data_IF_619009374173
#
_entry.id   IF_619009374173
#
_cell.length_a   1.000
_cell.length_b   1.000
_cell.length_c   1.000
_cell.angle_alpha   90.00
_cell.angle_beta   90.00
_cell.angle_gamma   90.00
#
_symmetry.space_group_name_H-M   'P 1'
#
loop_
_entity.id
_entity.type
_entity.pdbx_description
1 polymer ?
#
# COMPACT_ATOMS: atom_id res chain seq x y z
N UNK A 1 -7.35 9.74 -5.58
CA UNK A 1 -9.05 9.89 -4.88
C UNK A 1 -8.82 8.45 -3.79
N UNK A 2 -8.73 7.44 -4.59
CA UNK A 2 -8.77 6.06 -3.92
C UNK A 2 -7.49 6.28 -2.64
N UNK A 3 -6.28 6.55 -2.75
CA UNK A 3 -5.42 6.38 -1.94
C UNK A 3 -5.40 7.92 -0.72
N UNK A 4 -6.12 9.04 -1.27
CA UNK A 4 -5.77 9.86 -0.24
C UNK A 4 -6.96 10.14 0.43
N UNK A 5 -8.25 9.64 0.15
CA UNK A 5 -9.74 9.63 0.31
C UNK A 5 -10.30 11.11 -0.20
N UNK A 6 -9.46 12.29 -1.26
CA UNK A 6 -9.98 13.46 -1.76
C UNK A 6 -9.14 13.21 -3.14
N UNK A 7 -9.67 14.23 -3.72
CA UNK A 7 -9.69 14.33 -5.42
C UNK A 7 -8.12 15.33 -5.79
N UNK A 8 -7.58 16.25 -4.17
CA UNK A 8 -6.47 17.06 -4.49
C UNK A 8 -5.02 16.32 -3.97
N UNK A 9 -4.14 16.89 -4.81
CA UNK A 9 -3.16 15.95 -4.52
C UNK A 9 -2.39 16.47 -3.09
N UNK A 10 -0.98 16.09 -2.33
CA UNK A 10 -0.43 16.46 -1.45
C UNK A 10 -0.86 15.84 -0.17
N UNK A 11 -2.07 15.04 -0.08
CA UNK A 11 -2.86 14.47 1.43
C UNK A 11 -1.75 13.36 1.41
N UNK A 12 -1.92 12.48 2.99
CA UNK A 12 -1.43 11.25 3.09
C UNK A 12 -2.53 10.47 2.22
N UNK A 13 -1.32 9.39 1.81
CA UNK A 13 -2.20 8.12 1.76
C UNK A 13 -2.63 7.55 2.45
N UNK A 14 -3.54 6.32 2.64
CA UNK A 14 -4.13 5.33 2.88
C UNK A 14 -3.43 4.81 4.28
N UNK A 15 -1.83 4.31 3.65
CA UNK A 15 -1.13 3.63 4.34
C UNK A 15 -0.24 4.22 5.06
N UNK A 16 -0.49 5.49 4.86
CA UNK A 16 0.24 6.85 5.87
C UNK A 16 -0.49 7.03 7.20
N UNK A 17 -2.17 7.45 6.87
CA UNK A 17 -2.83 7.38 7.61
C UNK A 17 -2.93 5.88 8.42
N UNK A 18 -2.77 4.66 7.88
CA UNK A 18 -2.81 3.32 8.65
C UNK A 18 -1.55 3.30 9.50
N UNK A 19 -0.32 3.77 9.32
CA UNK A 19 0.79 4.11 9.33
C UNK A 19 0.97 4.66 11.40
N UNK A 20 -0.11 5.84 11.00
CA UNK A 20 0.04 6.84 11.46
C UNK A 20 -0.38 6.41 13.21
N UNK A 21 -1.90 5.62 12.70
CA UNK A 21 -2.82 5.26 13.56
C UNK A 21 -2.37 3.95 14.39
N UNK A 22 -1.83 3.31 13.89
CA UNK A 22 -1.44 1.80 14.88
C UNK A 22 0.19 2.30 14.76
N UNK A 23 0.97 2.61 13.87
CA UNK A 23 2.62 2.90 14.24
C UNK A 23 2.95 1.35 13.60
N UNK A 24 4.32 0.88 14.83
CA UNK A 24 4.83 -0.81 14.33
C UNK A 24 5.08 -1.25 15.23
N UNK A 25 4.69 -2.38 15.10
CA UNK A 25 5.23 -3.52 16.36
C UNK A 25 6.43 -4.08 15.96
N UNK A 26 7.18 -3.77 14.81
CA UNK A 26 8.05 -3.93 14.09
C UNK A 26 9.31 -2.91 14.30
N UNK A 27 10.52 -2.86 15.03
CA UNK A 27 11.62 -1.91 15.34
C UNK A 27 12.35 -2.21 14.13
N UNK A 28 12.39 -3.33 13.19
CA UNK A 28 13.37 -3.44 12.14
C UNK A 28 12.68 -3.29 10.72
N UNK A 29 10.99 -3.37 10.62
CA UNK A 29 10.52 -3.15 9.67
C UNK A 29 9.86 -1.30 9.49
N UNK A 30 9.92 -0.93 8.32
CA UNK A 30 8.89 0.20 7.96
C UNK A 30 7.25 -0.37 8.38
N UNK A 31 6.15 0.15 9.19
CA UNK A 31 4.74 0.25 9.32
C UNK A 31 4.20 0.23 8.04
N UNK A 32 4.79 0.79 6.84
CA UNK A 32 4.68 1.13 5.75
C UNK A 32 5.47 0.47 4.28
N UNK A 33 5.22 -0.20 3.59
CA UNK A 33 6.07 -0.91 2.67
C UNK A 33 5.03 -0.89 1.22
N UNK A 34 6.18 -0.50 0.25
CA UNK A 34 5.71 -0.71 -1.10
C UNK A 34 6.76 -1.22 -2.02
N UNK A 35 5.67 -2.28 -3.09
CA UNK A 35 6.16 -3.31 -3.94
C UNK A 35 6.15 -2.73 -5.13
N UNK A 36 6.57 -1.75 -5.88
CA UNK A 36 6.68 -1.23 -7.37
C UNK A 36 6.93 -2.62 -8.14
N UNK A 37 6.66 -2.09 -9.66
CA UNK A 37 7.47 -3.14 -10.27
C UNK A 37 9.04 -2.18 -10.53
N UNK A 38 9.74 -3.67 -10.85
CA UNK A 38 11.43 -2.90 -10.73
C UNK A 38 11.18 -2.24 -12.27
N UNK A 39 10.76 -2.14 -13.29
CA UNK A 39 10.85 -1.75 -14.71
C UNK A 39 10.24 -0.49 -15.06
N UNK A 40 9.44 0.53 -13.98
CA UNK A 40 9.24 1.51 -13.82
C UNK A 40 8.38 2.47 -12.37
N UNK A 41 7.41 3.30 -12.34
CA UNK A 41 7.00 3.98 -11.99
C UNK A 41 5.39 4.06 -12.51
N UNK A 42 4.28 3.74 -11.83
CA UNK A 42 2.93 4.38 -12.11
C UNK A 42 3.19 6.10 -12.92
N UNK A 43 2.30 6.20 -13.52
CA UNK A 43 1.91 7.78 -13.90
C UNK A 43 2.33 8.99 -12.67
N UNK A 44 1.44 8.12 -11.72
CA UNK A 44 1.38 8.92 -10.66
C UNK A 44 2.91 8.95 -9.77
N UNK A 45 3.70 8.13 -9.96
CA UNK A 45 4.97 7.78 -9.08
C UNK A 45 4.31 7.53 -7.62
N UNK A 46 5.63 8.43 -6.34
CA UNK A 46 5.58 8.24 -5.49
C UNK A 46 4.39 9.08 -5.02
N UNK A 47 3.74 9.65 -5.64
CA UNK A 47 2.44 10.30 -5.18
C UNK A 47 1.46 9.29 -4.12
N UNK A 48 1.59 8.54 -4.80
CA UNK A 48 0.10 7.02 -4.59
C UNK A 48 1.04 6.40 -3.19
N UNK A 49 1.98 6.66 -2.14
CA UNK A 49 2.48 6.07 -1.10
C UNK A 49 3.14 7.36 -0.21
N UNK A 50 2.31 8.87 -0.70
CA UNK A 50 2.90 9.88 0.16
C UNK A 50 2.43 10.48 1.88
N UNK A 51 2.96 10.24 2.35
CA UNK A 51 2.70 10.95 3.51
C UNK A 51 2.14 12.28 3.67
N UNK A 52 2.51 13.06 2.50
CA UNK A 52 1.67 14.51 2.44
C UNK A 52 2.54 15.30 3.51
N UNK A 53 1.49 15.97 4.60
CA UNK A 53 1.92 16.77 5.68
C UNK A 53 2.35 15.81 7.18
N UNK A 54 2.18 14.79 7.22
CA UNK A 54 1.80 13.76 8.39
C UNK A 54 3.89 13.27 8.08
N UNK A 55 3.97 13.41 9.82
CA UNK A 55 5.55 12.94 9.77
C UNK A 55 6.31 11.85 9.21
N UNK A 56 7.33 12.08 8.12
CA UNK A 56 7.84 11.58 7.09
C UNK A 56 8.12 10.42 7.45
N UNK A 57 8.34 9.77 8.83
CA UNK A 57 8.64 7.96 8.93
C UNK A 57 7.01 7.60 8.71
N UNK A 58 5.63 8.02 8.28
CA UNK A 58 4.66 7.19 7.91
C UNK A 58 4.61 7.34 6.17
N UNK A 59 6.04 7.72 5.60
CA UNK A 59 5.89 7.20 4.23
C UNK A 59 6.26 5.91 3.67
N UNK A 60 5.20 5.80 2.42
CA UNK A 60 5.85 4.61 2.12
C UNK A 60 6.92 4.61 1.70
N UNK A 61 7.84 3.16 2.76
CA UNK A 61 9.14 2.74 1.90
C UNK A 61 9.19 1.71 0.92
N UNK A 62 9.58 1.99 -0.03
CA UNK A 62 10.04 1.00 -1.52
C UNK A 62 11.09 -0.19 -1.27
N UNK A 63 10.84 -1.24 -1.31
CA UNK A 63 11.21 -2.25 -1.53
C UNK A 63 11.61 -3.08 -2.48
N UNK A 64 12.65 -2.84 -3.41
CA UNK A 64 12.75 -3.53 -4.62
C UNK A 64 12.15 -5.18 -4.06
N UNK A 65 11.58 -6.26 -5.44
CA UNK A 65 11.46 -7.12 -5.83
C UNK A 65 12.84 -7.85 -6.29
N UNK A 66 13.84 -7.33 -6.99
CA UNK A 66 14.88 -7.68 -7.48
C UNK A 66 16.33 -7.00 -6.87
N UNK A 67 17.32 -7.96 -7.05
CA UNK A 67 18.46 -7.29 -6.59
C UNK A 67 18.54 -6.65 -4.83
N UNK A 68 19.33 -6.36 -4.94
CA UNK A 68 18.95 -5.24 -3.33
C UNK A 68 17.97 -4.73 -3.24
N UNK A 69 17.36 -4.63 -2.04
CA UNK A 69 15.62 -4.80 -1.67
C UNK A 69 15.56 -3.74 -1.73
N UNK A 70 16.58 -2.91 -0.10
CA UNK A 70 16.82 -1.60 0.07
C UNK A 70 17.70 -1.03 -1.01
N UNK A 71 17.87 0.13 -0.88
CA UNK A 71 18.58 0.72 -2.25
C UNK A 71 19.76 1.77 -1.07
N UNK A 72 20.91 1.77 -1.23
CA UNK A 72 22.19 2.10 -0.89
C UNK A 72 22.20 1.58 1.02
N UNK A 73 22.31 0.39 0.71
CA UNK A 73 21.99 -0.27 2.19
C UNK A 73 23.58 -0.60 2.38
N UNK A 74 24.40 -0.52 1.40
CA UNK A 74 25.87 -1.06 1.48
C UNK A 74 26.45 -0.16 1.09
N UNK A 75 27.69 0.56 2.51
CA UNK A 75 28.74 1.43 2.25
C UNK A 75 29.57 1.19 0.96
N UNK A 76 29.54 2.24 0.14
CA UNK A 76 30.74 2.46 -1.03
C UNK A 76 32.08 2.36 -0.18
N UNK A 77 32.43 2.42 0.48
CA UNK A 77 33.37 2.55 1.51
C UNK A 77 33.50 1.53 2.30
N UNK A 78 34.70 0.29 2.46
CA UNK A 78 34.60 -0.44 3.07
C UNK A 78 34.88 0.03 4.54
N UNK A 79 34.39 0.25 5.74
CA UNK A 79 34.49 1.00 6.57
C UNK A 79 34.69 -0.51 8.09
N UNK A 80 35.37 -0.43 9.12
CA UNK A 80 35.31 -1.11 9.57
C UNK A 80 34.00 -1.01 11.21
N UNK A 81 33.62 -1.83 11.59
CA UNK A 81 32.37 -2.18 12.20
C UNK A 81 32.68 -0.93 13.81
N UNK A 82 33.88 -0.89 14.01
CA UNK A 82 33.84 0.01 15.11
C UNK A 82 34.14 1.69 14.76
N UNK A 83 34.92 1.85 13.44
CA UNK A 83 34.58 3.01 12.97
C UNK A 83 33.19 3.81 12.43
N UNK A 84 32.26 2.47 11.97
CA UNK A 84 30.84 3.25 11.67
C UNK A 84 29.79 3.12 12.84
N UNK A 85 30.49 2.49 14.08
CA UNK A 85 29.71 2.50 15.59
C UNK A 85 30.38 4.34 16.34
N UNK A 86 31.67 4.60 15.63
CA UNK A 86 31.86 6.05 16.40
C UNK A 86 31.23 6.85 15.32
N UNK A 87 31.02 6.91 14.39
CA UNK A 87 31.25 7.95 12.85
C UNK A 87 29.52 8.20 13.25
N UNK A 88 28.45 6.73 13.81
CA UNK A 88 27.14 6.98 13.96
C UNK A 88 26.76 7.32 15.62
N UNK A 89 27.64 7.46 16.42
CA UNK A 89 27.31 7.91 17.83
C UNK A 89 27.87 9.45 17.83
N UNK A 90 29.05 9.63 17.11
CA UNK A 90 29.12 11.34 16.71
C UNK A 90 27.96 12.16 16.01
N UNK A 91 28.01 11.37 14.90
CA UNK A 91 26.05 11.94 14.44
C UNK A 91 25.40 12.02 15.42
N UNK A 92 25.14 10.94 16.16
CA UNK A 92 24.35 11.18 16.93
C UNK A 92 24.38 12.06 18.49
N UNK A 93 25.44 12.31 18.56
CA UNK A 93 25.83 13.59 19.37
C UNK A 93 25.47 14.56 18.65
N UNK A 94 25.58 15.14 17.71
CA UNK A 94 25.29 16.54 16.79
C UNK A 94 23.97 16.48 16.83
N UNK A 95 22.71 15.13 16.33
CA UNK A 95 21.65 15.33 16.28
C UNK A 95 20.98 16.09 17.76
N UNK A 96 21.47 15.49 18.49
CA UNK A 96 20.73 15.72 20.04
C UNK A 96 21.16 17.29 20.47
N UNK A 97 22.35 18.01 20.01
CA UNK A 97 22.88 19.37 19.90
C UNK A 97 21.45 20.38 19.61
N UNK A 98 21.39 19.58 18.08
CA UNK A 98 20.73 20.26 16.91
C UNK A 98 19.24 19.91 17.85
N UNK A 99 18.65 19.04 17.69
CA UNK A 99 17.47 18.60 18.63
C UNK A 99 17.28 19.58 19.75
N UNK A 100 18.35 20.34 20.70
CA UNK A 100 18.38 20.89 21.59
C UNK A 100 18.17 22.46 21.18
N UNK A 101 18.34 22.78 20.38
CA UNK A 101 18.61 24.25 19.79
C UNK A 101 16.92 24.49 19.20
N UNK A 102 16.74 23.41 18.64
CA UNK A 102 15.05 23.80 17.93
C UNK A 102 14.09 22.61 18.03
N UNK A 103 13.74 22.40 19.16
CA UNK A 103 12.51 21.68 20.22
C UNK A 103 11.39 21.51 19.38
N UNK A 104 11.12 22.60 18.53
CA UNK A 104 9.87 22.09 17.24
C UNK A 104 10.12 21.45 16.04
N UNK A 105 11.35 21.37 15.60
CA UNK A 105 11.57 21.16 14.27
C UNK A 105 11.57 19.33 13.99
N UNK A 106 10.25 18.98 13.96
CA UNK A 106 10.06 17.51 13.66
C UNK A 106 10.46 16.97 12.76
N UNK A 107 10.79 17.47 11.70
CA UNK A 107 11.33 17.07 10.42
C UNK A 107 13.38 16.40 11.32
N UNK A 108 13.73 16.89 11.47
CA UNK A 108 14.93 16.51 12.00
C UNK A 108 15.08 15.36 12.38
N UNK A 109 13.71 15.48 13.49
CA UNK A 109 13.50 14.11 14.38
C UNK A 109 13.09 12.93 13.66
N UNK A 110 12.23 12.99 12.08
CA UNK A 110 11.59 11.92 11.86
C UNK A 110 12.49 11.48 10.17
N UNK A 111 13.80 12.43 10.39
CA UNK A 111 14.91 12.26 9.48
C UNK A 111 15.58 11.00 10.19
N UNK A 112 15.85 11.41 11.43
CA UNK A 112 16.83 10.82 12.38
C UNK A 112 16.48 9.35 11.89
N UNK A 113 15.03 9.02 13.03
CA UNK A 113 14.19 7.98 13.23
C UNK A 113 14.04 6.94 11.27
N UNK A 114 14.17 7.60 10.58
CA UNK A 114 14.05 6.84 9.09
C UNK A 114 15.31 6.57 9.22
N UNK A 115 17.03 7.10 9.02
CA UNK A 115 17.84 6.55 8.49
C UNK A 115 18.30 5.81 9.93
N UNK A 116 17.74 5.37 11.05
CA UNK A 116 17.97 4.50 12.13
C UNK A 116 17.01 3.19 11.83
N UNK A 117 15.94 3.40 10.95
CA UNK A 117 15.02 2.28 11.00
C UNK A 117 15.86 1.45 9.47
N UNK A 118 16.27 2.34 8.59
CA UNK A 118 16.98 1.83 7.08
C UNK A 118 18.45 0.99 7.81
N UNK A 119 18.66 1.52 8.67
CA UNK A 119 20.08 0.36 9.38
C UNK A 119 19.49 -0.45 10.18
N UNK A 120 18.34 -0.92 10.62
CA UNK A 120 17.54 -1.91 11.22
C UNK A 120 17.17 -2.62 10.38
N UNK A 121 16.53 -2.26 9.23
CA UNK A 121 16.31 -3.09 8.03
C UNK A 121 17.40 -3.45 7.33
N UNK A 122 18.47 -3.26 7.41
CA UNK A 122 19.60 -4.30 7.18
C UNK A 122 19.71 -5.73 7.07
N UNK A 123 19.32 -6.39 8.12
CA UNK A 123 19.56 -7.36 8.58
C UNK A 123 18.01 -7.86 8.47
N UNK A 124 16.87 -7.56 8.64
CA UNK A 124 15.78 -7.55 8.89
C UNK A 124 14.85 -8.06 7.41
N UNK A 125 15.28 -7.01 6.65
CA UNK A 125 15.04 -7.09 5.03
C UNK A 125 15.24 -8.14 4.36
N UNK A 126 16.77 -8.63 4.43
CA UNK A 126 17.13 -9.36 3.82
C UNK A 126 16.86 -11.07 4.06
N UNK A 127 16.21 -11.01 5.26
CA UNK A 127 15.76 -12.67 5.53
C UNK A 127 14.54 -12.55 5.10
N UNK A 128 13.37 -11.51 5.57
CA UNK A 128 12.30 -11.84 4.75
C UNK A 128 12.01 -11.20 3.50
N UNK A 129 12.81 -10.85 2.43
CA UNK A 129 12.69 -10.74 1.33
C UNK A 129 13.49 -12.05 0.26
N UNK A 130 14.11 -12.86 0.92
CA UNK A 130 14.54 -14.24 0.26
C UNK A 130 13.66 -15.33 0.65
N UNK A 131 12.89 -15.38 -0.71
CA UNK A 131 12.08 -16.57 -1.51
C UNK A 131 12.93 -17.28 -1.44
N UNK A 132 14.07 -17.51 -2.16
CA UNK A 132 14.16 -18.62 -2.31
C UNK A 132 14.46 -20.03 -1.21
N UNK A 133 14.27 -19.66 -0.21
CA UNK A 133 13.64 -20.99 1.05
C UNK A 133 12.47 -20.90 0.67
N UNK A 134 11.34 -21.01 -0.21
CA UNK A 134 10.42 -21.35 -0.53
C UNK A 134 10.36 -22.44 -1.45
N UNK A 135 9.06 -23.49 -0.72
CA UNK A 135 8.77 -24.15 -1.48
C UNK A 135 7.95 -24.11 -2.90
N UNK A 136 8.61 -25.02 -3.36
CA UNK A 136 8.44 -25.65 -5.04
C UNK A 136 6.75 -25.33 -5.09
N UNK A 137 5.70 -25.57 -4.17
CA UNK A 137 4.33 -25.45 -4.34
C UNK A 137 4.19 -24.36 -3.97
N UNK A 138 4.63 -23.59 -3.04
CA UNK A 138 4.46 -22.25 -2.81
C UNK A 138 4.79 -21.59 -3.83
N UNK A 139 6.00 -21.71 -5.11
CA UNK A 139 6.32 -21.22 -6.27
C UNK A 139 5.27 -21.45 -7.43
N UNK A 140 4.86 -22.43 -7.19
CA UNK A 140 3.27 -22.45 -8.25
C UNK A 140 2.28 -21.75 -7.79
N UNK A 141 1.75 -22.15 -6.58
CA UNK A 141 0.79 -21.14 -6.05
C UNK A 141 0.64 -19.77 -6.76
N UNK A 142 1.93 -18.88 -6.59
CA UNK A 142 2.21 -17.84 -7.42
C UNK A 142 2.15 -17.15 -8.42
N UNK A 143 2.50 -18.47 -9.00
CA UNK A 143 2.88 -18.35 -10.44
C UNK A 143 4.14 -17.98 -10.54
N UNK A 144 5.10 -18.39 -9.92
CA UNK A 144 7.07 -18.04 -10.27
C UNK A 144 7.28 -18.50 -11.37
N UNK A 145 6.78 -19.97 -11.73
CA UNK A 145 7.24 -20.86 -13.26
C UNK A 145 6.43 -20.37 -14.45
N UNK A 146 5.93 -19.07 -14.29
CA UNK A 146 5.14 -18.72 -15.63
C UNK A 146 6.11 -17.03 -15.59
N UNK A 147 6.21 -16.67 -16.82
CA UNK A 147 7.14 -15.46 -16.95
C UNK A 147 6.30 -14.38 -16.92
N UNK A 148 5.33 -14.31 -17.86
CA UNK A 148 4.12 -13.80 -17.61
C UNK A 148 3.34 -13.42 -15.98
N UNK A 149 3.54 -14.15 -14.62
CA UNK A 149 2.88 -13.77 -13.33
C UNK A 149 3.93 -13.51 -12.81
N UNK A 150 5.11 -14.09 -13.37
CA UNK A 150 6.51 -14.08 -11.76
C UNK A 150 6.62 -12.85 -11.36
N UNK A 151 6.58 -11.86 -12.12
CA UNK A 151 7.22 -10.49 -11.38
C UNK A 151 6.33 -9.90 -10.30
N UNK A 152 5.17 -10.34 -10.52
CA UNK A 152 3.40 -9.48 -9.62
C UNK A 152 3.73 -10.96 -8.40
N UNK A 153 4.17 -11.78 -8.94
CA UNK A 153 3.69 -12.94 -8.19
C UNK A 153 4.37 -13.20 -6.97
N UNK A 154 5.91 -12.72 -7.48
CA UNK A 154 7.36 -12.62 -6.38
C UNK A 154 6.94 -11.17 -5.22
N UNK A 155 5.93 -10.42 -5.88
CA UNK A 155 5.99 -8.98 -4.76
C UNK A 155 4.23 -9.55 -4.06
N UNK A 156 3.34 -10.23 -4.66
CA UNK A 156 2.73 -11.07 -3.77
C UNK A 156 3.35 -11.84 -2.65
N UNK A 157 4.19 -12.71 -2.79
CA UNK A 157 4.62 -13.81 -1.94
C UNK A 157 5.54 -12.42 -1.38
N UNK A 158 6.34 -12.00 -1.20
CA UNK A 158 7.06 -11.01 -0.75
C UNK A 158 6.06 -10.25 0.31
N UNK A 159 4.91 -9.74 -0.35
CA UNK A 159 3.70 -8.88 0.52
C UNK A 159 3.36 -10.17 1.74
N UNK A 160 3.19 -11.26 1.41
CA UNK A 160 3.35 -12.28 2.75
C UNK A 160 3.91 -12.37 3.36
N UNK A 161 5.44 -12.55 2.66
CA UNK A 161 6.29 -12.42 4.37
C UNK A 161 6.50 -11.28 5.17
N UNK A 162 5.98 -9.99 4.51
CA UNK A 162 6.18 -8.94 5.23
C UNK A 162 4.79 -8.58 6.16
N UNK A 163 3.77 -9.24 5.61
CA UNK A 163 2.34 -9.27 6.56
C UNK A 163 2.67 -10.65 7.79
N UNK A 164 3.51 -11.44 7.44
CA UNK A 164 4.16 -12.32 8.94
C UNK A 164 5.12 -11.50 9.41
N UNK A 165 5.86 -11.05 8.91
CA UNK A 165 6.88 -10.01 10.12
C UNK A 165 6.39 -8.77 10.25
N UNK A 166 5.27 -8.59 10.82
CA UNK A 166 4.48 -7.63 11.23
C UNK A 166 4.53 -5.87 10.96
N UNK A 167 4.50 -5.87 9.23
CA UNK A 167 4.17 -4.64 8.39
C UNK A 167 2.82 -4.24 8.52
N UNK A 168 2.49 -3.58 8.84
CA UNK A 168 0.74 -2.87 9.18
C UNK A 168 0.28 -2.66 7.25
N UNK A 169 1.24 -2.09 6.98
CA UNK A 169 0.69 -1.62 5.26
C UNK A 169 1.15 -2.18 4.27
N UNK A 170 0.84 -3.04 3.23
CA UNK A 170 2.28 -3.57 2.52
C UNK A 170 1.36 -3.13 0.81
N UNK A 171 1.63 -1.99 0.22
CA UNK A 171 1.24 -1.62 -1.10
C UNK A 171 1.45 -2.22 -2.05
N UNK A 172 1.18 -2.68 -3.46
CA UNK A 172 1.46 -4.07 -3.78
C UNK A 172 1.10 -3.21 -5.54
N UNK A 173 2.05 -2.63 -6.32
CA UNK A 173 2.18 -2.29 -7.85
C UNK A 173 1.74 -3.12 -9.18
N UNK A 174 0.77 -3.07 -10.14
CA UNK A 174 1.33 -3.56 -11.38
C UNK A 174 2.23 -3.00 -12.16
N UNK A 175 2.00 -3.28 -13.37
CA UNK A 175 3.33 -3.10 -14.54
C UNK A 175 3.39 -1.27 -14.02
N UNK A 176 4.32 -0.89 -14.45
CA UNK A 176 4.24 1.13 -14.89
C UNK A 176 3.28 1.26 -15.78
N UNK A 177 3.69 2.52 -15.73
CA UNK A 177 2.55 3.69 -16.38
C UNK A 177 0.70 3.44 -15.70
N UNK A 178 -0.14 3.38 -16.93
CA UNK A 178 -1.61 2.95 -16.16
C UNK A 178 -2.29 1.94 -16.97
N UNK A 179 -1.78 0.83 -16.58
CA UNK A 179 -2.26 -0.57 -17.25
C UNK A 179 -3.52 -0.43 -17.30
N UNK A 180 -4.34 -0.13 -16.33
CA UNK A 180 -6.01 -0.17 -16.10
C UNK A 180 -6.36 0.95 -17.39
N UNK A 181 -5.44 1.46 -17.76
CA UNK A 181 -6.20 3.13 -18.17
C UNK A 181 -6.22 2.93 -20.13
N UNK A 182 -7.14 1.81 -19.97
CA UNK A 182 -7.04 1.37 -21.97
C UNK A 182 -8.30 2.24 -22.71
N UNK A 183 -7.93 2.87 -22.60
CA UNK A 183 -8.00 3.95 -24.25
C UNK A 183 -8.38 3.77 -25.33
N UNK A 184 -7.88 2.14 -25.81
CA UNK A 184 -7.94 1.56 -27.30
C UNK A 184 -7.67 0.16 -26.84
N UNK A 185 -8.26 -0.68 -27.36
CA UNK A 185 -7.54 -2.24 -27.17
C UNK A 185 -8.24 -3.14 -26.21
N UNK A 186 -9.38 -2.51 -25.57
CA UNK A 186 -9.33 -2.80 -24.01
C UNK A 186 -9.62 -4.18 -24.02
N UNK A 187 -9.75 -5.03 -24.49
CA UNK A 187 -10.01 -6.92 -24.78
C UNK A 187 -8.07 -7.47 -24.14
N UNK A 188 -7.74 -7.05 -25.07
CA UNK A 188 -6.52 -7.65 -25.27
C UNK A 188 -5.75 -7.00 -23.97
N UNK A 189 -6.00 -5.42 -23.65
CA UNK A 189 -4.94 -5.05 -22.41
C UNK A 189 -5.64 -5.47 -21.26
N UNK A 190 -6.89 -5.71 -21.18
CA UNK A 190 -7.33 -6.68 -19.77
C UNK A 190 -6.77 -7.84 -19.73
N UNK A 191 -6.90 -8.65 -21.03
CA UNK A 191 -6.17 -9.91 -20.75
C UNK A 191 -4.99 -10.00 -20.72
N UNK A 192 -3.90 -8.87 -21.22
CA UNK A 192 -2.75 -9.39 -20.91
C UNK A 192 -2.68 -8.91 -19.22
N UNK A 193 -3.14 -7.66 -18.63
CA UNK A 193 -3.09 -7.71 -17.13
C UNK A 193 -3.60 -8.62 -16.36
N UNK A 194 -4.58 -9.12 -16.55
CA UNK A 194 -4.85 -9.96 -15.46
C UNK A 194 -4.76 -11.39 -15.68
N UNK A 195 -3.91 -11.53 -16.53
CA UNK A 195 -2.74 -12.98 -16.61
C UNK A 195 -1.80 -12.48 -15.95
N UNK A 196 -1.16 -11.37 -15.73
CA UNK A 196 -0.06 -11.46 -14.93
C UNK A 196 -0.51 -11.42 -13.08
N UNK A 197 -1.94 -10.50 -13.30
CA UNK A 197 -2.41 -10.23 -11.68
C UNK A 197 -3.37 -11.65 -11.00
N UNK A 198 -4.28 -12.00 -11.69
CA UNK A 198 -5.44 -12.60 -11.58
C UNK A 198 -4.55 -13.98 -10.06
N UNK A 199 -3.52 -15.31 -11.01
CA UNK A 199 -3.10 -16.07 -10.35
C UNK A 199 -2.17 -15.77 -9.14
N UNK A 200 -1.36 -15.10 -8.87
CA UNK A 200 -0.68 -14.70 -7.87
C UNK A 200 -1.77 -14.01 -6.77
N UNK A 201 -2.53 -12.99 -7.18
CA UNK A 201 -3.15 -12.25 -6.07
C UNK A 201 -4.21 -13.38 -5.46
N UNK A 202 -4.73 -14.55 -6.46
CA UNK A 202 -5.56 -15.40 -5.66
C UNK A 202 -4.53 -16.07 -4.77
N UNK A 203 -3.20 -16.70 -5.11
CA UNK A 203 -2.23 -17.38 -4.77
C UNK A 203 -1.94 -16.40 -3.38
N UNK A 204 -2.11 -15.19 -2.86
CA UNK A 204 -1.46 -14.43 -1.84
C UNK A 204 -3.09 -14.48 -1.03
N UNK A 205 -4.01 -14.39 -1.65
CA UNK A 205 -4.95 -14.68 -0.57
C UNK A 205 -5.02 -16.60 0.07
N UNK A 206 -4.91 -16.78 -0.72
CA UNK A 206 -5.15 -19.05 -0.08
C UNK A 206 -3.56 -18.53 0.44
N UNK A 207 -2.41 -18.24 0.47
CA UNK A 207 -1.49 -18.67 1.38
C UNK A 207 -2.23 -18.17 2.71
N UNK A 208 -2.48 -16.77 2.96
CA UNK A 208 -2.59 -15.48 3.80
C UNK A 208 -3.73 -16.84 4.68
N UNK A 209 -4.96 -17.64 4.05
CA UNK A 209 -5.57 -17.99 4.69
C UNK A 209 -4.99 -19.51 5.39
N UNK A 210 -4.26 -20.25 4.34
CA UNK A 210 -3.38 -21.58 4.91
C UNK A 210 -2.58 -21.16 6.45
N UNK A 211 -1.91 -20.25 6.23
CA UNK A 211 -1.42 -20.07 7.14
C UNK A 211 -2.42 -19.35 8.73
N UNK A 212 -3.52 -18.95 8.65
CA UNK A 212 -4.09 -18.15 9.27
C UNK A 212 -4.47 -16.79 9.61
N UNK A 213 -3.57 -16.60 8.66
CA UNK A 213 -2.89 -14.92 8.70
C UNK A 213 -4.26 -13.96 7.97
N UNK A 214 -5.09 -14.33 6.86
CA UNK A 214 -6.35 -13.56 6.60
C UNK A 214 -6.99 -13.11 7.41
N UNK A 215 -7.47 -13.98 8.40
CA UNK A 215 -8.52 -13.21 9.58
C UNK A 215 -8.08 -12.01 10.14
N UNK A 216 -6.88 -11.60 10.27
CA UNK A 216 -5.89 -10.73 10.87
C UNK A 216 -5.66 -9.52 9.81
N UNK A 217 -5.67 -9.92 8.03
CA UNK A 217 -5.28 -9.42 6.99
C UNK A 217 -6.51 -8.38 6.13
N UNK A 218 -6.63 -7.49 5.60
CA UNK A 218 -7.35 -7.32 4.73
C UNK A 218 -6.50 -6.91 3.66
N UNK A 219 -6.48 -8.00 2.76
CA UNK A 219 -6.74 -7.77 0.94
C UNK A 219 -7.69 -7.03 0.37
N UNK A 220 -7.06 -5.76 -0.27
CA UNK A 220 -8.02 -5.34 -1.02
C UNK A 220 -7.36 -4.84 -2.34
N UNK A 221 -7.83 -5.42 -3.11
CA UNK A 221 -7.56 -5.19 -4.52
C UNK A 221 -8.62 -4.58 -5.68
N UNK A 222 -7.82 -2.81 -6.05
CA UNK A 222 -8.71 -2.28 -6.66
C UNK A 222 -8.11 -1.18 -7.78
N UNK A 223 -8.34 -0.42 -8.53
CA UNK A 223 -8.21 0.72 -8.99
C UNK A 223 -8.77 2.01 -7.93
N UNK A 224 -8.63 3.16 -8.82
CA UNK A 224 -9.52 4.63 -8.47
C UNK A 224 -10.38 5.02 -8.94
N UNK A 225 -10.59 4.40 -10.64
CA UNK A 225 -12.05 4.52 -11.22
C UNK A 225 -12.04 3.27 -12.07
N UNK A 226 -13.70 3.05 -12.58
CA UNK A 226 -14.10 2.51 -13.46
C UNK A 226 -13.78 2.96 -15.44
N UNK A 227 -13.77 2.38 -15.72
CA UNK A 227 -14.29 2.54 -17.03
C UNK A 227 -16.00 2.06 -17.76
N UNK A 228 -16.33 3.53 -18.85
CA UNK A 228 -17.44 3.36 -19.03
C UNK A 228 -18.49 2.34 -19.52
N UNK A 229 -19.42 2.47 -19.51
CA UNK A 229 -19.96 0.59 -20.16
C UNK A 229 -19.88 1.04 -21.76
N UNK A 230 -19.77 2.28 -21.91
CA UNK A 230 -19.57 2.31 -23.75
C UNK A 230 -18.52 2.75 -24.00
N UNK A 231 -18.03 3.04 -25.36
CA UNK A 231 -16.81 3.09 -26.20
C UNK A 231 -17.44 4.81 -27.24
N UNK A 232 -16.88 5.48 -26.59
CA UNK A 232 -16.86 7.10 -27.72
C UNK A 232 -16.20 6.86 -29.19
N UNK A 233 -14.93 6.43 -29.06
CA UNK A 233 -14.48 5.79 -30.78
C UNK A 233 -13.34 4.48 -30.29
N UNK A 234 -13.44 3.49 -31.48
CA UNK A 234 -12.72 2.67 -31.19
C UNK A 234 -12.85 1.28 -30.25
N UNK A 235 -12.00 0.87 -29.69
CA UNK A 235 -12.31 -0.30 -29.27
C UNK A 235 -11.22 -0.29 -27.49
N UNK A 236 -11.25 1.43 -26.99
CA UNK A 236 -11.44 1.91 -25.84
C UNK A 236 -12.63 1.74 -25.20
N UNK A 237 -12.60 2.33 -23.96
CA UNK A 237 -13.79 3.49 -23.03
C UNK A 237 -13.04 3.85 -23.10
N UNK A 238 -14.08 5.14 -22.00
CA UNK A 238 -13.08 6.31 -21.04
C UNK A 238 -13.36 6.13 -19.61
N UNK A 239 -13.25 7.32 -18.91
CA UNK A 239 -12.86 6.99 -17.45
C UNK A 239 -14.64 7.14 -16.99
N UNK A 240 -14.76 6.11 -15.96
CA UNK A 240 -16.04 5.90 -15.35
C UNK A 240 -15.86 6.60 -13.93
N UNK A 241 -16.40 7.65 -13.56
CA UNK A 241 -16.12 8.38 -12.01
C UNK A 241 -17.19 7.91 -11.44
N UNK A 242 -18.45 6.83 -11.82
CA UNK A 242 -19.62 7.31 -11.24
C UNK A 242 -19.38 5.38 -10.69
N UNK A 243 -19.26 4.61 -11.24
CA UNK A 243 -19.15 3.14 -10.85
C UNK A 243 -17.99 2.90 -10.68
N UNK A 244 -17.03 2.16 -9.85
CA UNK A 244 -15.64 1.02 -9.83
C UNK A 244 -15.94 -0.20 -8.98
N UNK A 245 -15.26 -1.34 -9.27
CA UNK A 245 -15.36 -2.49 -7.80
C UNK A 245 -14.53 -2.39 -7.97
N UNK A 246 -14.54 -3.35 -6.50
CA UNK A 246 -12.85 -3.68 -5.99
C UNK A 246 -13.43 -4.84 -5.17
N UNK A 247 -11.78 -6.20 -4.80
CA UNK A 247 -12.05 -6.95 -4.08
C UNK A 247 -11.46 -6.76 -3.04
N UNK A 248 -12.20 -7.14 -1.78
CA UNK A 248 -11.80 -7.36 -0.47
C UNK A 248 -11.73 -8.37 0.21
N UNK A 249 -10.63 -9.18 0.75
CA UNK A 249 -10.86 -10.53 1.40
C UNK A 249 -10.18 -10.10 3.19
N UNK A 250 -10.59 -11.14 3.80
CA UNK A 250 -9.95 -11.79 5.26
C UNK A 250 -10.26 -10.11 6.48
N UNK A 251 -10.21 -10.24 6.93
CA UNK A 251 -10.03 -8.73 8.50
C UNK A 251 -11.52 -8.61 8.89
N UNK A 252 -12.07 -9.79 8.97
CA UNK A 252 -13.92 -9.04 9.29
C UNK A 252 -14.71 -9.04 8.33
N UNK A 253 -14.50 -8.49 6.94
CA UNK A 253 -15.22 -8.79 5.66
C UNK A 253 -15.99 -9.78 5.28
N UNK A 254 -17.46 -9.42 5.10
CA UNK A 254 -18.30 -11.12 4.25
C UNK A 254 -17.79 -11.62 3.13
N UNK A 255 -17.44 -12.81 3.37
CA UNK A 255 -16.88 -13.86 2.67
C UNK A 255 -18.08 -14.30 1.22
N UNK A 256 -17.44 -14.43 0.02
CA UNK A 256 -18.62 -14.95 -0.67
C UNK A 256 -19.65 -14.01 -0.99
N UNK A 257 -19.40 -12.92 -0.75
CA UNK A 257 -20.72 -11.80 -1.16
C UNK A 257 -20.33 -10.90 -1.95
N UNK A 258 -21.30 -9.89 -2.71
CA UNK A 258 -21.18 -8.88 -3.55
C UNK A 258 -21.84 -7.24 -2.69
N UNK A 259 -21.33 -6.83 -2.71
CA UNK A 259 -22.22 -5.47 -2.40
C UNK A 259 -22.36 -4.19 -3.24
N UNK A 260 -23.64 -4.42 -3.15
CA UNK A 260 -24.47 -3.32 -4.14
C UNK A 260 -24.34 -3.47 -5.81
N UNK A 261 -24.71 -2.88 -6.42
CA UNK A 261 -24.75 -2.90 -8.09
C UNK A 261 -24.46 -1.50 -8.86
N UNK A 262 -24.41 -1.53 -10.40
CA UNK A 262 -24.52 -0.32 -10.71
C UNK A 262 -26.10 -0.36 -11.55
N UNK A 263 -26.53 0.48 -12.59
CA UNK A 263 -27.80 0.76 -12.89
C UNK A 263 -27.17 -0.40 -13.96
N UNK A 264 -28.49 -0.22 -14.95
CA UNK A 264 -29.01 -1.80 -16.15
C UNK A 264 -27.91 -1.49 -17.07
N UNK A 265 -27.74 -0.94 -16.79
CA UNK A 265 -26.09 -0.52 -18.39
C UNK A 265 -24.80 0.00 -18.16
N UNK A 266 -24.53 -0.13 -16.56
CA UNK A 266 -22.92 -0.14 -15.77
C UNK A 266 -22.33 1.88 -16.10
N UNK A 267 -23.45 2.34 -16.17
CA UNK A 267 -23.37 3.64 -16.00
C UNK A 267 -22.48 4.18 -14.41
N UNK A 268 -23.61 4.18 -13.73
CA UNK A 268 -23.28 4.77 -12.26
C UNK A 268 -23.98 3.56 -11.03
N UNK A 269 -22.93 3.11 -10.18
CA UNK A 269 -23.46 2.89 -9.06
C UNK A 269 -25.07 3.28 -8.53
N UNK A 270 -25.59 2.07 -8.73
CA UNK A 270 -27.24 2.28 -8.39
C UNK A 270 -27.92 1.59 -6.56
N UNK A 271 -27.60 0.05 -6.63
CA UNK A 271 -27.87 -0.37 -5.42
C UNK A 271 -26.92 -0.59 -4.64
N UNK A 272 -26.97 -0.38 -3.36
CA UNK A 272 -26.05 -0.30 -1.79
C UNK A 272 -24.60 0.44 -2.12
N UNK A 273 -24.94 1.91 -2.41
CA UNK A 273 -23.74 2.79 -2.81
C UNK A 273 -23.00 2.55 -1.89
N UNK A 274 -21.44 2.82 -1.81
CA UNK A 274 -20.39 2.68 -0.87
C UNK A 274 -19.39 3.78 -1.82
N UNK A 275 -19.29 4.94 -0.90
CA UNK A 275 -18.53 5.81 -1.27
C UNK A 275 -16.76 5.28 -0.57
N UNK A 276 -15.82 6.46 -1.53
CA UNK A 276 -14.57 5.41 -1.03
C UNK A 276 -14.32 5.96 0.36
N UNK A 277 -14.78 7.18 0.72
CA UNK A 277 -14.71 7.68 2.38
C UNK A 277 -15.50 6.66 3.00
N UNK A 278 -16.74 5.80 2.76
CA UNK A 278 -17.65 5.69 3.54
C UNK A 278 -16.22 3.99 3.98
N UNK A 279 -16.13 3.47 2.36
CA UNK A 279 -15.16 2.43 2.54
C UNK A 279 -14.19 2.76 3.38
N UNK A 280 -13.31 3.56 3.08
CA UNK A 280 -12.23 3.51 3.90
C UNK A 280 -12.32 3.88 5.72
N UNK A 281 -13.77 4.33 6.15
CA UNK A 281 -14.09 4.22 7.37
C UNK A 281 -14.56 3.10 7.96
N UNK A 282 -15.16 1.94 6.87
CA UNK A 282 -15.05 0.86 7.00
C UNK A 282 -13.97 -0.76 7.81
N UNK A 283 -12.72 -0.01 6.43
CA UNK A 283 -11.66 -0.47 6.61
C UNK A 283 -10.87 0.17 8.13
N UNK A 284 -10.97 1.46 8.63
CA UNK A 284 -10.09 1.76 9.46
C UNK A 284 -11.11 1.38 11.10
N UNK A 285 -12.33 1.14 10.88
CA UNK A 285 -13.28 0.35 11.89
C UNK A 285 -12.42 -1.34 11.78
N UNK A 286 -12.18 -1.82 11.13
CA UNK A 286 -11.59 -3.61 10.90
C UNK A 286 -10.19 -3.20 11.49
N UNK A 287 -9.68 -2.02 10.94
CA UNK A 287 -8.26 -2.10 11.71
C UNK A 287 -8.25 -1.57 13.64
N UNK A 288 -9.43 -1.87 13.90
CA UNK A 288 -9.47 -0.71 15.33
C UNK A 288 -9.56 0.49 15.94
N UNK A 289 -9.33 1.20 14.86
CA UNK A 289 -9.47 3.07 14.50
C UNK A 289 -10.88 3.49 14.24
N UNK A 290 -11.48 4.46 15.48
CA UNK A 290 -12.03 5.36 14.77
C UNK A 290 -11.83 6.20 13.94
N UNK A 291 -12.14 6.34 12.40
CA UNK A 291 -12.04 7.36 11.29
C UNK A 291 -12.69 8.78 11.60
N UNK A 292 -13.35 9.40 12.94
CA UNK A 292 -13.53 10.50 12.87
C UNK A 292 -12.47 11.01 14.28
N UNK A 293 -11.93 10.14 14.90
CA UNK A 293 -11.00 10.37 16.00
C UNK A 293 -9.56 10.20 15.46
N UNK A 294 -9.37 9.50 14.29
CA UNK A 294 -8.08 9.61 13.73
C UNK A 294 -8.01 10.64 12.94
N UNK A 295 -7.58 12.01 13.63
CA UNK A 295 -7.13 13.58 13.27
C UNK A 295 -5.84 13.32 13.00
N UNK A 296 -5.38 14.58 12.69
CA UNK A 296 -4.12 15.54 12.66
C UNK A 296 -4.26 17.23 12.44
N UNK A 297 -3.50 17.71 12.98
CA UNK A 297 -3.84 19.20 13.09
C UNK A 297 -2.42 19.46 11.49
N UNK A 298 -3.34 20.23 10.43
CA UNK A 298 -2.72 20.65 9.83
C UNK A 298 -3.54 22.45 8.81
N UNK A 299 -2.39 23.08 9.27
CA UNK A 299 -2.61 24.66 8.39
C UNK A 299 -4.11 25.02 9.66
N UNK A 300 -4.00 24.69 11.23
CA UNK A 300 -5.00 25.49 11.59
C UNK A 300 -6.71 24.48 11.37
N UNK A 301 -6.27 22.94 11.09
CA UNK A 301 -7.06 21.92 11.16
C UNK A 301 -7.28 20.70 11.78
N UNK A 302 -8.15 20.27 11.71
CA UNK A 302 -8.00 18.76 11.99
C UNK A 302 -8.72 18.45 10.74
N UNK A 303 -7.44 17.11 10.26
CA UNK A 303 -7.96 16.70 9.39
C UNK A 303 -7.99 15.30 8.90
N UNK A 304 -8.82 14.53 8.73
CA UNK A 304 -9.19 12.92 8.62
C UNK A 304 -8.90 12.45 7.39
N UNK A 305 -8.49 11.15 7.08
CA UNK A 305 -8.73 10.58 5.65
C UNK A 305 -10.26 10.53 5.40
N UNK A 306 -11.30 10.72 5.88
CA UNK A 306 -12.41 10.28 5.42
C UNK A 306 -13.37 11.83 5.52
N UNK A 307 -12.73 12.78 5.87
CA UNK A 307 -13.07 14.24 6.38
C UNK A 307 -14.73 14.09 6.49
N UNK A 308 -15.74 13.41 7.85
CA UNK A 308 -16.85 13.32 8.10
C UNK A 308 -17.90 13.85 7.70
N UNK A 309 -17.21 15.36 8.33
CA UNK A 309 -17.85 16.72 8.01
C UNK A 309 -18.58 17.41 6.85
N UNK A 310 -17.41 16.74 5.65
CA UNK A 310 -17.66 16.92 3.79
C UNK A 310 -18.45 15.85 3.66
N UNK A 311 -17.65 14.82 3.57
CA UNK A 311 -18.36 13.70 2.84
C UNK A 311 -19.41 12.79 3.51
N UNK A 312 -19.82 12.89 4.74
CA UNK A 312 -20.65 12.13 5.41
C UNK A 312 -20.33 10.80 5.51
N UNK A 313 -19.08 10.58 5.29
CA UNK A 313 -18.27 9.05 5.59
C UNK A 313 -18.97 8.50 7.18
N UNK A 314 -19.24 7.62 6.55
CA UNK A 314 -19.38 6.39 7.91
C UNK A 314 -19.25 4.85 7.28
N UNK A 315 -18.99 4.34 8.46
CA UNK A 315 -19.09 2.98 8.57
C UNK A 315 -20.17 1.89 7.46
N UNK A 316 -20.10 1.00 6.97
CA UNK A 316 -20.99 0.32 5.85
C UNK A 316 -20.82 -1.09 6.90
N UNK A 317 -22.02 -1.46 7.93
CA UNK A 317 -22.00 -2.58 8.48
C UNK A 317 -22.30 -4.00 7.33
N UNK A 318 -22.73 -3.74 6.58
CA UNK A 318 -23.30 -4.79 5.33
C UNK A 318 -22.61 -5.15 5.01
N UNK A 319 -21.08 -4.55 4.89
CA UNK A 319 -19.74 -5.20 4.23
C UNK A 319 -18.93 -6.09 5.19
N UNK A 320 -19.72 -6.27 6.55
CA UNK A 320 -18.82 -6.78 8.27
C UNK A 320 -19.18 -8.31 8.41
N UNK A 321 -19.02 -9.22 8.66
CA UNK A 321 -19.10 -10.36 9.20
C UNK A 321 -20.03 -10.38 10.10
#
# INVERSE_FOLDING_TARGET
MFMTGKIFQDRPALGAWISYGLGTENSSLPGYVVLRDPSGYNTSGTLTWTNGWLPAQHRGTEFSSSGTPVLNLKSSIPVSANEQRNNLDFLSKLNRIHQRRLPGETELEARIQNYELAARMQLAAADVLDISKETAATGKLYGLDNKTTEPYGRRCLMARKLVEAGVRFVQIHPKPFQPWDSHSGTRQNLGSICANCDLPTAGLITDLKQRGLLDETIVIWSGEFGRLPVSQNGTGRDHNRNAFSLLVAGGGFKAGYAHGASDEVGYAAAVDKVSVADFHATVLQQLGMDHESLVYEHAGREETLTDPSLTGAKVIPGLLA
#
